data_IF_442484185864
#
_entry.id   IF_442484185864
#
_cell.length_a   1.000
_cell.length_b   1.000
_cell.length_c   1.000
_cell.angle_alpha   90.00
_cell.angle_beta   90.00
_cell.angle_gamma   90.00
#
_symmetry.space_group_name_H-M   'P 1'
#
loop_
_entity.id
_entity.type
_entity.pdbx_description
1 polymer ?
#
# COMPACT_ATOMS: atom_id res chain seq x y z
N UNK A 1 30.51 -12.98 7.86
CA UNK A 1 30.09 -14.08 7.49
C UNK A 1 28.86 -13.91 7.55
N UNK A 2 28.42 -13.66 5.70
CA UNK A 2 27.01 -13.11 5.30
C UNK A 2 25.79 -14.07 5.34
N UNK A 3 24.69 -13.83 6.12
CA UNK A 3 23.82 -14.67 6.58
C UNK A 3 23.33 -14.57 5.07
N UNK A 4 22.78 -16.22 4.86
CA UNK A 4 22.17 -16.32 2.91
C UNK A 4 20.55 -16.08 3.78
N UNK A 5 19.82 -15.07 4.10
CA UNK A 5 18.55 -14.96 4.36
C UNK A 5 18.44 -13.45 3.59
N UNK A 6 19.44 -12.89 2.89
CA UNK A 6 19.19 -11.55 2.19
C UNK A 6 18.65 -11.15 0.94
N UNK A 7 17.85 -12.27 0.58
CA UNK A 7 16.80 -11.74 -0.95
C UNK A 7 15.57 -12.01 -0.78
N UNK A 8 15.49 -13.62 -0.27
CA UNK A 8 13.73 -13.71 0.08
C UNK A 8 13.16 -13.34 0.87
N UNK A 9 13.53 -12.93 2.35
CA UNK A 9 12.92 -11.76 2.92
C UNK A 9 12.60 -10.46 2.48
N UNK A 10 13.30 -9.83 1.44
CA UNK A 10 12.62 -8.66 0.68
C UNK A 10 11.89 -9.15 -0.39
N UNK A 11 12.13 -9.91 -1.15
CA UNK A 11 11.25 -9.89 -1.96
C UNK A 11 9.65 -10.96 -1.59
N UNK A 12 9.47 -11.03 -0.52
CA UNK A 12 8.31 -11.74 0.11
C UNK A 12 7.38 -10.82 0.78
N UNK A 13 8.53 -9.48 1.37
CA UNK A 13 7.66 -8.32 1.58
C UNK A 13 7.30 -7.50 0.85
N UNK A 14 7.88 -7.23 0.13
CA UNK A 14 6.87 -7.15 -1.99
C UNK A 14 5.64 -7.73 -2.25
N UNK A 15 5.95 -8.76 -1.93
CA UNK A 15 4.44 -10.10 -2.39
C UNK A 15 3.34 -9.40 -1.53
N UNK A 16 3.78 -9.41 0.40
CA UNK A 16 2.92 -9.23 1.03
C UNK A 16 2.09 -7.61 1.16
N UNK A 17 2.99 -6.93 0.98
CA UNK A 17 2.37 -5.49 -0.07
C UNK A 17 1.49 -5.24 -0.87
N UNK A 18 1.93 -6.47 -1.57
CA UNK A 18 1.07 -6.33 -2.91
C UNK A 18 -0.04 -6.91 -2.85
N UNK A 19 -0.38 -8.17 -2.16
CA UNK A 19 -1.35 -8.50 -1.68
C UNK A 19 -2.03 -7.98 -0.47
N UNK A 20 -1.72 -6.56 0.28
CA UNK A 20 -2.63 -5.98 1.19
C UNK A 20 -2.99 -4.89 0.22
N UNK A 21 -2.22 -4.34 -1.12
CA UNK A 21 -2.94 -3.19 -2.24
C UNK A 21 -3.97 -4.28 -2.67
N UNK A 22 -3.88 -5.14 -3.25
CA UNK A 22 -5.25 -5.25 -3.77
C UNK A 22 -5.96 -5.81 -2.33
N UNK A 23 -5.92 -6.16 -1.49
CA UNK A 23 -6.89 -5.75 -0.18
C UNK A 23 -7.73 -4.77 -0.06
N UNK A 24 -6.74 -3.88 -0.35
CA UNK A 24 -7.42 -2.24 -0.15
C UNK A 24 -8.36 -1.71 -1.40
N UNK A 25 -7.85 -2.55 -2.15
CA UNK A 25 -8.70 -2.23 -3.46
C UNK A 25 -10.28 -2.88 -3.91
N UNK A 26 -10.49 -4.29 -3.49
CA UNK A 26 -11.38 -5.10 -3.32
C UNK A 26 -12.44 -3.75 -2.13
N UNK A 27 -11.41 -3.59 -1.29
CA UNK A 27 -12.49 -2.81 -0.18
C UNK A 27 -13.10 -1.54 -0.58
N UNK A 28 -11.96 -0.99 -1.68
CA UNK A 28 -12.61 0.59 -2.36
C UNK A 28 -13.84 -0.29 -3.01
N UNK A 29 -13.69 -0.74 -4.06
CA UNK A 29 -14.63 -1.56 -4.61
C UNK A 29 -16.32 -1.42 -3.94
N UNK A 30 -16.08 -2.16 -3.27
CA UNK A 30 -16.97 -2.50 -1.83
C UNK A 30 -17.61 -1.66 -1.68
N UNK A 31 -17.26 -0.50 -1.46
CA UNK A 31 -17.92 0.65 -0.47
C UNK A 31 -18.59 1.75 -1.57
N UNK A 32 -18.02 1.06 -2.87
CA UNK A 32 -18.94 1.36 -4.50
C UNK A 32 -20.67 0.78 -4.24
N UNK A 33 -20.26 -1.07 -3.86
CA UNK A 33 -21.56 -1.50 -3.47
C UNK A 33 -22.56 -0.59 -2.89
N UNK A 34 -22.18 -0.03 -1.70
CA UNK A 34 -22.74 0.12 0.08
C UNK A 34 -23.28 1.22 -0.14
N UNK A 35 -24.55 1.66 -0.18
CA UNK A 35 -25.77 2.93 0.26
C UNK A 35 -25.09 3.64 1.82
N UNK A 36 -24.32 4.43 1.25
CA UNK A 36 -23.87 5.30 2.44
C UNK A 36 -23.62 6.70 2.56
N UNK A 37 -23.86 7.96 3.53
CA UNK A 37 -23.89 9.14 2.83
C UNK A 37 -22.26 9.47 2.09
N UNK A 38 -22.68 10.43 1.29
CA UNK A 38 -21.94 10.81 0.12
C UNK A 38 -20.81 11.84 1.19
N UNK A 39 -20.49 12.05 2.32
CA UNK A 39 -19.73 12.63 3.12
C UNK A 39 -18.82 11.54 3.19
N UNK A 40 -19.65 10.69 3.96
CA UNK A 40 -18.64 9.76 4.85
C UNK A 40 -18.38 8.53 3.18
N UNK A 41 -18.91 8.07 2.26
CA UNK A 41 -17.76 7.80 1.80
C UNK A 41 -17.01 8.22 0.54
N UNK A 42 -16.86 9.86 0.66
CA UNK A 42 -15.62 10.29 -0.30
C UNK A 42 -14.49 10.29 1.21
N UNK A 43 -14.74 10.58 2.43
CA UNK A 43 -13.70 10.95 3.32
C UNK A 43 -12.79 9.61 3.48
N UNK A 44 -14.11 8.37 3.15
CA UNK A 44 -13.10 7.13 3.71
C UNK A 44 -12.55 6.55 2.01
N UNK A 45 -13.10 6.90 0.80
CA UNK A 45 -12.01 7.00 -0.16
C UNK A 45 -10.84 7.58 -0.31
N UNK A 46 -10.83 9.16 0.12
CA UNK A 46 -9.60 9.55 0.39
C UNK A 46 -8.30 8.94 1.17
N UNK A 47 -8.68 8.29 2.50
CA UNK A 47 -8.32 7.74 3.40
C UNK A 47 -8.00 6.48 2.95
N UNK A 48 -8.52 5.71 1.97
CA UNK A 48 -8.02 4.71 1.53
C UNK A 48 -6.83 4.57 0.07
N UNK A 49 -7.19 6.13 -0.25
CA UNK A 49 -6.10 6.06 -1.49
C UNK A 49 -4.92 6.52 -1.02
N UNK A 50 -4.62 7.51 0.34
CA UNK A 50 -3.70 7.75 0.53
C UNK A 50 -2.85 6.54 0.81
N UNK A 51 -3.87 5.35 2.19
CA UNK A 51 -3.38 4.24 2.50
C UNK A 51 -2.16 3.39 1.30
N UNK A 52 -3.02 3.28 0.12
CA UNK A 52 -2.65 2.86 -0.90
C UNK A 52 -1.11 3.66 -1.64
N UNK A 53 -1.39 4.95 -2.04
CA UNK A 53 -0.46 6.17 -2.08
C UNK A 53 0.76 5.50 -0.87
N UNK A 54 0.53 5.62 0.02
CA UNK A 54 1.56 5.59 1.33
C UNK A 54 2.60 4.47 0.81
N UNK A 55 1.43 2.73 0.77
CA UNK A 55 1.86 1.75 0.60
C UNK A 55 3.01 1.59 -0.39
N UNK A 56 2.67 2.23 -1.46
CA UNK A 56 3.33 2.23 -2.91
C UNK A 56 4.37 2.66 -2.71
N UNK A 57 4.30 4.24 -2.64
CA UNK A 57 5.83 5.00 -2.15
C UNK A 57 6.85 4.37 -0.89
N UNK A 58 6.39 4.01 -0.10
CA UNK A 58 6.86 3.32 0.66
C UNK A 58 8.03 2.19 0.07
N UNK A 59 7.05 0.96 -0.07
CA UNK A 59 7.75 -0.11 -0.58
C UNK A 59 7.99 -0.18 -2.14
N UNK A 60 7.34 0.05 -3.00
CA UNK A 60 8.04 0.35 -4.48
C UNK A 60 8.55 1.67 -4.80
N UNK A 61 8.07 2.24 -5.14
CA UNK A 61 8.67 3.65 -5.48
C UNK A 61 10.55 4.04 -4.56
N UNK A 62 10.95 3.90 -3.54
CA UNK A 62 11.99 3.60 -2.96
C UNK A 62 12.18 5.62 -2.91
N UNK A 63 10.98 6.73 -2.96
CA UNK A 63 11.22 7.77 -2.14
C UNK A 63 11.85 7.97 -1.09
N UNK A 64 11.48 7.07 -0.38
CA UNK A 64 12.34 7.01 0.66
C UNK A 64 13.58 7.12 1.03
N UNK A 65 14.53 6.36 -0.15
CA UNK A 65 16.03 6.39 -0.06
C UNK A 65 16.30 7.57 -0.70
N UNK A 66 15.52 8.08 -2.23
CA UNK A 66 15.92 9.28 -2.96
C UNK A 66 15.58 10.60 -1.84
N UNK A 67 15.69 10.50 -0.95
CA UNK A 67 15.60 12.08 0.53
C UNK A 67 16.81 11.58 1.11
N UNK A 68 17.29 10.26 1.74
CA UNK A 68 18.60 10.39 1.82
C UNK A 68 19.48 10.38 0.74
N UNK A 69 19.90 11.51 0.25
CA UNK A 69 20.86 11.77 -1.04
C UNK A 69 22.18 11.85 0.04
N UNK A 70 23.20 10.66 -0.61
CA UNK A 70 24.22 10.08 -0.96
C UNK A 70 24.61 10.56 -2.41
#
# INVERSE_FOLDING_TARGET
>A
MRHPGGLAGDWGRGWWVFAALIALTIVEFGLLLVDMPVGLFRVLLVALNLADAWLILYYFMHIAQLWRGD
#
